data_IF_523997527171
#
_entry.id   IF_523997527171
#
_cell.length_a   1.000
_cell.length_b   1.000
_cell.length_c   1.000
_cell.angle_alpha   90.00
_cell.angle_beta   90.00
_cell.angle_gamma   90.00
#
_symmetry.space_group_name_H-M   'P 1'
#
loop_
_entity.id
_entity.type
_entity.pdbx_description
1 polymer ?
#
# COMPACT_ATOMS: atom_id res chain seq x y z
N UNK A 1 10.60 -1.43 3.28
CA UNK A 1 11.82 -1.87 3.04
C UNK A 1 12.58 -1.64 4.07
N UNK A 2 13.20 -0.47 3.92
CA UNK A 2 14.57 0.64 4.57
C UNK A 2 14.10 0.18 6.53
N UNK A 3 13.22 0.61 6.46
CA UNK A 3 12.53 0.91 7.69
C UNK A 3 12.65 -0.96 8.28
N UNK A 4 12.24 -1.52 7.29
CA UNK A 4 12.43 -3.42 8.03
C UNK A 4 13.21 -4.02 8.20
N UNK A 5 14.85 -3.50 7.22
CA UNK A 5 15.94 -3.72 7.30
C UNK A 5 16.87 -3.01 8.51
N UNK A 6 16.27 -1.84 8.73
CA UNK A 6 17.05 -1.25 10.20
C UNK A 6 16.10 -2.34 10.81
N UNK A 7 14.96 -2.30 11.61
CA UNK A 7 14.62 -3.07 12.30
C UNK A 7 14.90 -4.71 12.78
N UNK A 8 15.33 -5.67 12.11
CA UNK A 8 15.89 -6.45 11.88
C UNK A 8 17.39 -6.60 12.39
N UNK A 9 18.33 -5.14 11.81
CA UNK A 9 19.18 -4.90 12.12
C UNK A 9 19.69 -4.65 13.69
N UNK A 10 18.57 -3.92 14.18
CA UNK A 10 18.51 -3.60 15.77
C UNK A 10 18.25 -5.25 16.25
N UNK A 11 17.21 -5.70 15.89
CA UNK A 11 16.80 -6.92 16.46
C UNK A 11 17.97 -7.96 16.86
N UNK A 12 18.34 -8.40 15.60
CA UNK A 12 19.95 -9.48 15.47
C UNK A 12 20.63 -8.95 16.14
N UNK A 13 21.16 -8.05 16.28
CA UNK A 13 22.34 -7.01 17.27
C UNK A 13 21.83 -6.33 18.56
N UNK A 14 20.63 -7.22 18.99
CA UNK A 14 20.54 -6.79 20.40
C UNK A 14 21.20 -6.75 21.35
N UNK A 15 21.74 -7.67 21.34
CA UNK A 15 22.98 -8.29 22.85
C UNK A 15 23.76 -7.44 22.95
N UNK A 16 24.33 -6.79 21.38
CA UNK A 16 25.55 -6.12 21.17
C UNK A 16 25.47 -4.33 21.55
N UNK A 17 24.27 -3.95 21.36
CA UNK A 17 23.44 -3.07 21.71
C UNK A 17 23.02 -2.35 22.62
N UNK A 18 22.51 -3.61 23.52
CA UNK A 18 22.20 -3.59 24.66
C UNK A 18 23.61 -3.36 26.14
N UNK A 19 24.83 -4.34 25.37
CA UNK A 19 25.86 -4.03 26.19
C UNK A 19 26.61 -2.82 25.97
N UNK A 20 26.15 -1.78 24.56
CA UNK A 20 26.75 -0.37 25.00
C UNK A 20 25.30 0.21 25.57
N UNK A 21 25.60 0.82 26.56
CA UNK A 21 24.70 1.69 27.50
C UNK A 21 24.34 3.10 26.36
N UNK A 22 23.83 3.88 26.37
CA UNK A 22 23.55 4.66 25.69
C UNK A 22 22.83 6.03 26.35
N UNK A 23 23.21 7.11 26.50
CA UNK A 23 22.99 8.55 27.05
C UNK A 23 21.68 9.28 26.02
N UNK A 24 21.51 8.41 25.16
CA UNK A 24 20.72 9.46 23.94
C UNK A 24 19.44 8.69 24.44
N UNK A 25 18.89 9.46 24.26
CA UNK A 25 17.52 9.31 24.73
C UNK A 25 16.53 9.28 23.71
N UNK A 26 16.63 9.46 22.65
CA UNK A 26 16.09 9.07 21.36
C UNK A 26 16.44 7.38 20.98
N UNK A 27 17.76 7.15 21.21
CA UNK A 27 18.08 5.85 20.83
C UNK A 27 17.70 4.65 21.85
N UNK A 28 17.56 5.35 22.81
CA UNK A 28 16.55 4.13 23.95
C UNK A 28 15.25 4.16 23.95
N UNK A 29 14.47 5.23 23.88
CA UNK A 29 13.11 5.00 22.98
C UNK A 29 12.65 3.75 21.22
N UNK A 30 13.97 4.14 20.46
CA UNK A 30 14.39 3.45 19.66
C UNK A 30 14.32 1.99 19.76
N UNK A 31 15.52 2.05 20.49
CA UNK A 31 15.66 -0.03 20.44
C UNK A 31 14.41 -0.63 21.86
N UNK A 32 14.25 0.49 22.69
CA UNK A 32 12.62 -0.11 23.50
C UNK A 32 11.70 -0.35 22.11
N UNK A 33 11.15 0.10 21.37
CA UNK A 33 10.21 -0.37 20.17
C UNK A 33 11.10 -1.14 19.30
N UNK A 34 12.10 -1.66 19.09
CA UNK A 34 12.59 -2.59 17.80
C UNK A 34 11.72 -3.40 17.51
N UNK A 35 10.58 -4.04 18.39
CA UNK A 35 9.90 -5.15 17.41
C UNK A 35 8.71 -4.58 17.00
N UNK A 36 8.30 -2.98 17.58
CA UNK A 36 7.19 -2.62 16.96
C UNK A 36 7.31 -2.10 16.00
N UNK A 37 8.69 -1.37 15.62
CA UNK A 37 9.11 -1.26 14.51
C UNK A 37 9.29 -1.93 13.19
N UNK A 38 9.91 -3.41 13.48
CA UNK A 38 10.11 -4.48 12.78
C UNK A 38 8.56 -4.75 12.15
N UNK A 39 7.48 -4.54 12.91
CA UNK A 39 5.83 -4.74 12.78
C UNK A 39 5.10 -4.18 11.59
N UNK A 40 5.53 -2.64 12.39
CA UNK A 40 5.67 -1.54 11.12
C UNK A 40 5.64 -2.20 9.76
N UNK A 41 7.30 -1.83 9.50
CA UNK A 41 7.88 -2.00 8.96
C UNK A 41 7.27 -3.43 7.59
N UNK A 42 7.08 -4.44 8.33
CA UNK A 42 6.62 -5.19 7.45
C UNK A 42 5.01 -4.86 6.88
N UNK A 43 4.28 -4.68 7.96
CA UNK A 43 2.91 -4.05 7.74
C UNK A 43 3.43 -3.11 6.46
N UNK A 44 4.13 -2.11 6.42
CA UNK A 44 3.77 -1.11 5.35
C UNK A 44 4.30 -1.66 4.22
N UNK A 45 5.06 -2.77 4.04
CA UNK A 45 5.11 -3.68 2.66
C UNK A 45 4.11 -4.16 2.30
N UNK A 46 3.50 -4.82 3.16
CA UNK A 46 2.46 -5.42 2.51
C UNK A 46 1.43 -4.46 2.09
N UNK A 47 1.04 -3.28 3.10
CA UNK A 47 0.21 -2.24 2.15
C UNK A 47 1.07 -1.51 1.25
N UNK A 48 2.26 -1.49 0.66
CA UNK A 48 2.75 -0.56 -0.49
C UNK A 48 2.19 -1.79 -1.70
N UNK A 49 2.53 -3.51 -1.41
CA UNK A 49 1.95 -4.34 -2.25
C UNK A 49 0.74 -3.97 -2.64
N UNK A 50 -0.30 -3.94 -1.52
CA UNK A 50 -1.61 -3.27 -2.06
C UNK A 50 -2.18 -2.37 -2.65
N UNK A 51 -1.38 -1.21 -2.31
CA UNK A 51 -1.38 0.17 -3.32
C UNK A 51 -0.55 -0.13 -4.48
N UNK A 52 0.21 -1.00 -4.56
CA UNK A 52 0.83 -0.91 -6.07
C UNK A 52 2.04 -0.08 -6.30
N UNK A 53 2.85 0.57 -5.19
CA UNK A 53 3.30 1.70 -4.84
C UNK A 53 4.60 1.22 -4.16
N UNK A 54 5.67 1.47 -5.04
CA UNK A 54 7.59 1.18 -4.88
C UNK A 54 7.97 2.82 -5.29
N UNK A 55 8.53 3.60 -4.24
CA UNK A 55 8.97 4.59 -4.43
C UNK A 55 8.64 5.61 -5.38
N UNK A 56 7.11 5.60 -5.37
CA UNK A 56 6.41 6.00 -6.56
C UNK A 56 6.07 5.52 -8.13
N UNK A 57 6.15 4.44 -7.96
CA UNK A 57 6.10 3.84 -9.17
C UNK A 57 5.40 2.52 -8.98
N UNK A 58 4.85 1.89 -9.88
CA UNK A 58 3.65 1.27 -9.92
C UNK A 58 4.99 -0.41 -10.85
N UNK A 59 4.41 -1.48 -10.41
CA UNK A 59 5.00 -2.83 -10.43
C UNK A 59 4.29 -3.36 -11.62
N UNK A 60 4.23 -3.71 -12.52
CA UNK A 60 3.74 -4.35 -13.58
C UNK A 60 4.13 -5.94 -13.65
N UNK A 61 3.59 -6.58 -12.36
CA UNK A 61 3.76 -7.89 -11.92
C UNK A 61 2.56 -9.32 -12.77
N UNK A 62 1.68 -8.91 -12.60
CA UNK A 62 0.74 -9.81 -13.24
C UNK A 62 -0.07 -9.45 -15.02
N UNK A 63 0.52 -7.76 -15.64
CA UNK A 63 0.13 -7.67 -16.71
C UNK A 63 -0.90 -6.98 -16.26
N UNK A 64 -1.41 -5.74 -16.75
CA UNK A 64 -2.61 -4.59 -16.57
C UNK A 64 -3.83 -5.60 -17.28
N UNK A 65 -4.60 -5.06 -16.72
CA UNK A 65 -6.00 -5.41 -17.40
C UNK A 65 -6.43 -4.76 -17.98
N UNK A 66 -5.62 -3.37 -18.49
CA UNK A 66 -6.34 -2.49 -19.27
C UNK A 66 -5.17 -2.47 -20.85
N UNK A 67 -5.98 -2.31 -22.07
CA UNK A 67 -5.21 -2.29 -23.30
C UNK A 67 -5.68 -1.02 -23.51
N UNK A 68 -4.55 -0.89 -24.71
CA UNK A 68 -5.08 0.39 -25.74
C UNK A 68 -4.97 -0.16 -26.91
N UNK A 69 -6.35 -0.01 -27.47
CA UNK A 69 -6.50 -0.56 -28.95
C UNK A 69 -6.98 1.10 -29.83
N UNK A 70 -6.19 1.83 -29.64
CA UNK A 70 -6.11 3.09 -30.69
C UNK A 70 -5.65 2.66 -31.71
N UNK A 71 -5.63 3.55 -33.14
CA UNK A 71 -5.52 3.55 -34.10
C UNK A 71 -4.36 4.27 -34.30
N UNK A 72 -3.28 4.74 -35.15
CA UNK A 72 -2.38 5.23 -34.80
C UNK A 72 -2.63 6.85 -35.67
N UNK A 73 -4.29 7.07 -36.26
CA UNK A 73 -4.92 8.12 -36.49
C UNK A 73 -5.09 8.77 -34.93
N UNK A 74 -5.49 7.96 -34.29
CA UNK A 74 -6.74 8.81 -33.35
C UNK A 74 -5.57 8.99 -31.98
N UNK A 75 -4.28 8.58 -32.08
CA UNK A 75 -3.47 9.04 -30.73
C UNK A 75 -2.65 10.33 -31.89
N UNK A 76 -2.32 10.64 -32.97
CA UNK A 76 -2.25 11.80 -33.58
C UNK A 76 -3.09 13.46 -33.71
N UNK A 77 -4.35 12.78 -33.39
CA UNK A 77 -5.72 13.73 -33.65
C UNK A 77 -6.18 14.27 -31.73
N UNK A 78 -5.51 13.43 -31.27
CA UNK A 78 -6.31 13.63 -29.83
C UNK A 78 -4.87 13.86 -28.50
N UNK A 79 -4.96 15.01 -28.03
CA UNK A 79 -3.65 14.99 -27.05
C UNK A 79 -4.41 14.24 -25.83
N UNK A 80 -5.61 13.60 -25.23
CA UNK A 80 -5.57 13.26 -24.28
C UNK A 80 -6.95 11.82 -25.02
N UNK A 81 -6.87 10.84 -24.72
CA UNK A 81 -7.74 9.55 -24.86
C UNK A 81 -8.40 8.61 -24.04
N UNK A 82 -9.39 8.66 -23.55
CA UNK A 82 -10.33 8.37 -22.34
C UNK A 82 -10.96 6.69 -22.80
N UNK A 83 -9.83 5.57 -21.98
CA UNK A 83 -10.24 4.43 -22.16
C UNK A 83 -12.08 4.12 -21.85
N UNK A 84 -12.65 3.90 -22.44
CA UNK A 84 -14.03 3.07 -22.17
C UNK A 84 -14.27 1.80 -21.05
N UNK A 85 -14.47 1.66 -20.06
CA UNK A 85 -14.59 0.52 -19.32
C UNK A 85 -15.48 -0.75 -19.70
N UNK A 86 -16.30 0.01 -20.66
CA UNK A 86 -17.22 -0.84 -21.25
C UNK A 86 -17.27 -2.42 -22.21
N UNK A 87 -16.01 -1.55 -23.38
CA UNK A 87 -15.48 -2.18 -24.04
C UNK A 87 -14.95 -3.02 -24.08
N UNK A 88 -14.79 -4.71 -24.04
CA UNK A 88 -13.78 -5.54 -23.96
C UNK A 88 -12.25 -5.31 -25.06
N UNK A 89 -12.67 -4.39 -25.90
CA UNK A 89 -10.97 -3.78 -26.52
C UNK A 89 -10.10 -2.97 -25.55
N UNK A 90 -11.01 -2.59 -24.34
CA UNK A 90 -9.91 -1.53 -23.73
C UNK A 90 -9.77 -2.27 -21.92
N UNK A 91 -10.67 -2.82 -21.84
CA UNK A 91 -11.01 -3.90 -20.25
C UNK A 91 -11.15 -4.95 -20.20
N UNK A 92 -10.59 -6.12 -20.43
CA UNK A 92 -10.74 -7.67 -19.93
C UNK A 92 -11.77 -7.74 -19.56
N UNK A 93 -12.41 -6.49 -18.71
CA UNK A 93 -13.01 -7.36 -17.57
C UNK A 93 -13.52 -7.81 -16.16
N UNK A 94 -11.69 -8.18 -16.17
CA UNK A 94 -11.21 -8.83 -15.04
C UNK A 94 -10.43 -7.47 -14.52
N UNK A 95 -10.78 -7.64 -12.59
CA UNK A 95 -9.74 -6.99 -11.73
C UNK A 95 -8.00 -7.71 -11.76
N UNK A 96 -7.17 -6.59 -11.54
CA UNK A 96 -5.52 -7.20 -11.54
C UNK A 96 -5.78 -7.57 -9.73
N UNK A 97 -5.03 -8.84 -10.21
CA UNK A 97 -5.52 -9.97 -9.32
C UNK A 97 -4.63 -9.60 -7.70
N UNK A 98 -3.62 -8.71 -7.53
CA UNK A 98 -3.53 -8.71 -6.41
C UNK A 98 -3.04 -7.04 -6.30
N UNK A 99 -3.53 -6.28 -5.60
CA UNK A 99 -3.33 -4.56 -5.42
C UNK A 99 -3.74 -3.93 -6.50
N UNK A 100 -3.38 -2.49 -6.68
CA UNK A 100 -3.46 -1.64 -7.79
C UNK A 100 -3.46 -2.10 -9.22
N UNK A 101 -3.91 -1.83 -10.13
CA UNK A 101 -3.51 -1.60 -11.44
C UNK A 101 -2.47 -0.91 -11.70
N UNK A 102 -1.21 -1.30 -12.68
CA UNK A 102 0.01 -0.13 -13.12
C UNK A 102 -0.86 0.41 -13.58
N UNK A 103 -1.77 0.62 -14.33
CA UNK A 103 -2.59 1.88 -15.45
C UNK A 103 -2.69 2.92 -15.21
N UNK A 104 -2.98 2.89 -13.50
CA UNK A 104 -3.37 3.79 -12.92
C UNK A 104 -2.40 4.83 -12.52
N UNK A 105 -1.06 4.68 -12.28
CA UNK A 105 -0.12 5.00 -12.10
C UNK A 105 0.49 6.33 -13.56
N UNK A 106 -0.05 5.98 -14.65
CA UNK A 106 0.46 6.57 -15.84
C UNK A 106 -1.07 7.59 -15.99
N UNK A 107 -2.56 7.07 -15.48
CA UNK A 107 -3.98 7.64 -15.98
C UNK A 107 -3.80 9.42 -15.21
N UNK A 108 -4.15 10.21 -15.85
CA UNK A 108 -4.18 11.37 -15.69
C UNK A 108 -5.46 11.91 -14.34
N UNK A 109 -6.51 10.94 -14.42
CA UNK A 109 -7.39 10.85 -13.57
C UNK A 109 -7.32 10.02 -12.58
N UNK A 110 -5.65 9.70 -11.97
CA UNK A 110 -5.29 8.64 -11.07
C UNK A 110 -5.45 9.31 -10.05
N UNK A 111 -6.06 10.43 -9.48
CA UNK A 111 -6.33 11.55 -8.04
C UNK A 111 -7.68 11.46 -7.95
N UNK A 112 -8.52 11.18 -8.69
CA UNK A 112 -9.91 10.81 -8.27
C UNK A 112 -10.23 9.63 -7.95
N UNK A 113 -9.64 8.72 -8.43
CA UNK A 113 -10.09 7.39 -8.54
C UNK A 113 -9.13 6.88 -7.34
N UNK A 114 -7.88 7.58 -6.76
CA UNK A 114 -7.30 7.16 -5.44
C UNK A 114 -8.05 7.38 -4.35
N UNK A 115 -8.00 8.95 -4.89
CA UNK A 115 -9.16 9.86 -3.39
C UNK A 115 -10.49 8.87 -2.75
N UNK A 116 -10.74 8.38 -3.89
CA UNK A 116 -12.25 7.75 -3.74
C UNK A 116 -12.31 5.97 -3.11
N UNK A 117 -11.16 5.51 -3.36
CA UNK A 117 -10.59 4.26 -3.08
C UNK A 117 -10.12 4.45 -1.77
N UNK A 118 -9.04 5.66 -0.96
CA UNK A 118 -8.49 5.79 0.22
C UNK A 118 -9.68 6.36 1.18
N UNK A 119 -10.64 6.73 0.83
CA UNK A 119 -12.13 7.27 1.75
C UNK A 119 -12.48 6.31 2.02
N UNK A 120 -13.36 4.78 1.11
CA UNK A 120 -13.97 4.00 1.28
C UNK A 120 -13.18 3.19 1.72
N UNK A 121 -12.08 2.73 1.43
CA UNK A 121 -11.04 1.65 2.50
C UNK A 121 -10.83 2.07 4.12
N UNK A 122 -10.38 3.68 4.06
CA UNK A 122 -10.34 4.29 5.37
C UNK A 122 -11.58 4.00 6.32
N UNK A 123 -13.60 4.01 5.69
CA UNK A 123 -14.45 4.16 6.79
C UNK A 123 -14.95 2.29 6.83
N UNK A 124 -14.41 0.92 6.12
CA UNK A 124 -14.37 -0.05 6.23
C UNK A 124 -13.61 -0.42 7.28
N UNK A 125 -12.02 -0.14 7.57
CA UNK A 125 -11.50 -0.24 8.58
C UNK A 125 -11.87 0.40 10.07
N UNK A 126 -12.05 1.75 9.72
CA UNK A 126 -12.76 2.27 10.68
C UNK A 126 -14.08 1.42 11.84
N UNK A 127 -14.87 1.44 10.77
CA UNK A 127 -15.96 0.22 11.33
C UNK A 127 -15.56 -1.05 12.03
N UNK A 128 -14.81 -1.67 11.60
CA UNK A 128 -14.17 -3.29 11.36
C UNK A 128 -13.48 -2.61 12.90
N UNK A 129 -12.32 -1.81 12.92
CA UNK A 129 -11.95 -1.88 13.88
C UNK A 129 -12.95 -1.41 15.43
N UNK A 130 -13.88 -0.38 14.92
CA UNK A 130 -14.55 0.07 16.41
C UNK A 130 -15.25 -1.38 16.85
N UNK A 131 -16.17 -1.79 16.21
CA UNK A 131 -16.65 -3.23 16.12
C UNK A 131 -16.07 -4.31 16.87
N UNK A 132 -15.17 -4.19 16.72
CA UNK A 132 -13.87 -5.17 17.36
C UNK A 132 -13.67 -5.17 18.90
N UNK A 133 -13.83 -3.64 19.07
CA UNK A 133 -13.53 -2.70 20.05
C UNK A 133 -14.73 -3.51 21.49
N UNK A 134 -15.89 -2.88 20.60
CA UNK A 134 -17.12 -3.95 21.29
C UNK A 134 -17.10 -5.07 21.65
N UNK A 135 -17.02 -6.02 20.86
CA UNK A 135 -16.64 -7.41 21.00
C UNK A 135 -15.88 -7.82 22.03
N UNK A 136 -14.96 -7.18 22.04
CA UNK A 136 -14.15 -6.87 23.35
C UNK A 136 -14.78 -6.67 24.67
N UNK A 137 -15.26 -5.60 24.70
CA UNK A 137 -15.99 -5.12 25.62
C UNK A 137 -17.53 -6.10 26.81
N UNK A 138 -18.13 -6.67 25.74
CA UNK A 138 -19.23 -7.99 25.90
C UNK A 138 -18.16 -9.08 26.36
N UNK A 139 -17.55 -9.46 26.30
CA UNK A 139 -16.42 -10.51 27.48
C UNK A 139 -16.21 -9.90 28.47
N UNK A 140 -15.29 -9.08 28.47
CA UNK A 140 -15.32 -8.34 30.15
C UNK A 140 -16.53 -8.34 30.68
N UNK A 141 -17.67 -8.23 30.26
CA UNK A 141 -19.01 -8.19 30.90
C UNK A 141 -19.18 -9.66 31.51
N UNK A 142 -19.01 -10.53 30.62
CA UNK A 142 -19.38 -11.89 30.89
C UNK A 142 -18.09 -12.62 31.82
#
# INVERSE_FOLDING_TARGET
ILMTLFATWMVTCEKRLMAKKSDNEIWNIFFGGRYIILLMGLFSIYTGIIYNDIFSKSMNIFGSAWTMNYTMSDLNEHEKLTLDPKSEDFYYQSPYPIGMDPVWALAENKIVFFNSYKMKLSIIFGVVHMIFGVCVSVINIV
#
